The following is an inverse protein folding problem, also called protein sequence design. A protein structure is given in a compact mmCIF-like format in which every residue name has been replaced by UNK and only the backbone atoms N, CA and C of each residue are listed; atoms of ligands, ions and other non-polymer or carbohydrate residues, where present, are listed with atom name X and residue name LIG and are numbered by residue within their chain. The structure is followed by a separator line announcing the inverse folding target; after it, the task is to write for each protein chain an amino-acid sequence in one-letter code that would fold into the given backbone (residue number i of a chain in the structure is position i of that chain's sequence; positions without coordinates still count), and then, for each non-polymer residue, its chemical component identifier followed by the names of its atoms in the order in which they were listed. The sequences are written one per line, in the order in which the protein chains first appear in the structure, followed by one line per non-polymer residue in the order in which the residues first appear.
data_IF_319045741727
#
_entry.id   IF_319045741727
#
_cell.length_a   1.000
_cell.length_b   1.000
_cell.length_c   1.000
_cell.angle_alpha   90.00
_cell.angle_beta   90.00
_cell.angle_gamma   90.00
#
_symmetry.space_group_name_H-M   'P 1'
#
loop_
_entity.id
_entity.type
_entity.pdbx_description
1 polymer ?
#
# COMPACT_ATOMS: atom_id res chain seq x y z
N UNK A 1 46.54 36.64 -29.14
CA UNK A 1 46.13 36.29 -28.05
C UNK A 1 44.51 36.75 -28.19
N UNK A 2 43.82 35.68 -27.70
CA UNK A 2 42.77 35.37 -26.46
C UNK A 2 42.03 36.75 -26.04
N UNK A 3 40.64 37.10 -26.58
CA UNK A 3 39.64 35.93 -25.91
C UNK A 3 38.41 35.85 -26.16
N UNK A 4 37.59 35.01 -26.18
CA UNK A 4 36.09 34.52 -26.76
C UNK A 4 35.32 34.99 -25.48
N UNK A 5 34.40 35.41 -25.62
CA UNK A 5 32.90 35.66 -24.77
C UNK A 5 32.17 35.38 -25.11
N UNK A 6 31.31 34.24 -24.85
CA UNK A 6 30.30 33.21 -24.67
C UNK A 6 29.10 33.99 -24.03
N UNK A 7 28.12 34.59 -24.69
CA UNK A 7 26.83 35.29 -23.91
C UNK A 7 26.31 34.15 -23.06
N UNK A 8 26.10 33.74 -21.98
CA UNK A 8 25.37 32.67 -20.82
C UNK A 8 24.59 33.52 -20.86
N UNK A 9 23.16 33.47 -21.54
CA UNK A 9 21.95 33.39 -20.78
C UNK A 9 21.51 32.79 -19.58
N UNK A 10 21.79 33.35 -18.22
CA UNK A 10 21.58 33.35 -16.83
C UNK A 10 19.89 33.01 -16.60
N UNK A 11 19.37 31.68 -17.16
CA UNK A 11 17.91 31.71 -16.75
C UNK A 11 17.97 31.71 -14.74
N UNK A 12 17.35 32.89 -14.50
CA UNK A 12 17.18 32.69 -12.79
C UNK A 12 15.83 32.14 -12.91
N UNK A 13 15.74 30.43 -12.46
CA UNK A 13 14.67 29.91 -12.40
C UNK A 13 14.35 29.95 -10.90
N UNK A 14 13.48 30.63 -10.49
CA UNK A 14 13.02 30.70 -9.24
C UNK A 14 12.33 29.73 -8.38
N UNK A 15 13.36 29.35 -7.50
CA UNK A 15 13.49 28.29 -6.68
C UNK A 15 12.51 28.63 -6.14
N UNK A 16 10.83 28.59 -6.22
CA UNK A 16 10.16 28.47 -5.49
C UNK A 16 9.87 27.69 -4.09
N UNK A 17 10.06 28.02 -3.31
CA UNK A 17 10.09 26.84 -2.23
C UNK A 17 8.45 26.02 -1.95
N UNK A 18 8.47 25.49 -3.06
CA UNK A 18 7.56 23.71 -3.31
C UNK A 18 8.27 22.66 -2.17
N UNK A 19 7.55 23.22 -0.86
CA UNK A 19 7.75 21.73 -0.25
C UNK A 19 7.30 20.80 -1.37
N UNK A 20 8.04 20.26 -1.96
CA UNK A 20 7.71 19.10 -2.66
C UNK A 20 6.52 18.00 -2.09
N UNK A 21 5.29 17.86 -2.35
CA UNK A 21 4.23 17.19 -1.60
C UNK A 21 5.05 15.83 -2.55
N UNK A 22 5.55 14.88 -1.52
CA UNK A 22 5.76 13.98 -2.19
C UNK A 22 4.64 13.47 -2.33
N UNK A 23 3.93 12.49 -4.18
CA UNK A 23 2.90 11.87 -3.70
C UNK A 23 3.00 10.47 -2.96
N UNK A 24 1.90 10.20 -1.95
CA UNK A 24 2.10 8.62 -1.60
C UNK A 24 2.25 7.69 -2.00
N UNK A 25 2.34 7.46 -3.54
CA UNK A 25 2.78 7.26 -4.65
C UNK A 25 4.07 6.57 -4.77
N UNK A 26 5.14 7.38 -4.23
CA UNK A 26 6.12 6.76 -4.27
C UNK A 26 6.62 5.10 -4.10
N UNK A 27 6.20 4.23 -3.50
CA UNK A 27 6.52 2.78 -2.77
C UNK A 27 5.69 1.85 -3.12
N UNK A 28 5.78 0.99 -4.16
CA UNK A 28 5.27 0.26 -4.77
C UNK A 28 6.41 -0.75 -5.58
N UNK A 29 6.24 -2.09 -5.84
CA UNK A 29 6.26 -2.55 -7.12
C UNK A 29 6.47 -1.52 -8.42
N UNK A 30 6.45 -2.10 -9.38
CA UNK A 30 6.89 -1.69 -10.60
C UNK A 30 5.90 -0.93 -10.90
N UNK A 31 4.50 -1.81 -10.43
CA UNK A 31 3.60 -0.86 -11.18
C UNK A 31 2.36 0.12 -10.27
N UNK A 32 2.78 -0.22 -8.97
CA UNK A 32 2.24 1.14 -8.31
C UNK A 32 1.41 0.43 -7.09
N UNK A 33 1.25 -1.04 -6.97
CA UNK A 33 0.30 -1.63 -6.24
C UNK A 33 0.75 -2.59 -5.04
N UNK A 34 0.52 -2.80 -3.67
CA UNK A 34 0.63 -3.51 -2.52
C UNK A 34 0.51 -5.00 -2.83
N UNK A 35 -0.66 -5.33 -3.81
CA UNK A 35 -0.90 -6.79 -4.43
C UNK A 35 0.71 -7.33 -4.62
N UNK A 36 0.89 -8.60 -4.00
CA UNK A 36 2.20 -9.92 -4.34
C UNK A 36 3.19 -9.17 -3.32
N UNK A 37 3.35 -7.92 -2.56
CA UNK A 37 4.02 -7.35 -1.28
C UNK A 37 4.29 -8.51 -0.25
N UNK A 38 5.27 -9.12 0.05
CA UNK A 38 5.56 -9.60 1.17
C UNK A 38 5.49 -8.72 2.32
N UNK A 39 4.72 -10.09 3.54
CA UNK A 39 4.21 -8.70 4.77
C UNK A 39 5.64 -7.79 5.72
N UNK A 40 6.75 -9.19 5.19
CA UNK A 40 8.59 -8.37 5.66
C UNK A 40 8.76 -6.80 4.94
N UNK A 41 7.93 -6.65 4.25
CA UNK A 41 8.16 -5.44 3.22
C UNK A 41 7.47 -4.19 4.21
N UNK A 42 6.13 -4.84 4.32
CA UNK A 42 5.26 -3.73 5.13
C UNK A 42 5.85 -3.51 6.29
N UNK A 43 6.14 -4.60 7.14
CA UNK A 43 6.99 -4.61 8.70
C UNK A 43 7.99 -3.87 8.72
N UNK A 44 8.83 -3.87 7.58
CA UNK A 44 10.24 -2.55 7.48
C UNK A 44 9.69 -1.82 7.03
N UNK A 45 8.52 -1.10 6.59
CA UNK A 45 8.28 0.22 6.21
C UNK A 45 7.55 0.68 6.96
N UNK A 46 6.58 0.39 7.94
CA UNK A 46 4.99 0.98 8.31
C UNK A 46 5.91 0.49 9.93
N UNK A 47 6.61 -0.47 10.42
CA UNK A 47 6.97 -1.40 11.59
C UNK A 47 5.67 -1.86 12.18
N UNK A 48 5.41 -2.51 13.32
CA UNK A 48 4.13 -3.25 13.96
C UNK A 48 3.03 -2.80 13.69
N UNK A 49 2.10 -3.23 13.25
CA UNK A 49 0.32 -3.35 12.71
C UNK A 49 0.27 -2.52 14.30
N UNK A 50 -1.17 -1.93 14.69
CA UNK A 50 -1.70 -1.55 15.48
C UNK A 50 -2.79 -2.98 15.75
N UNK A 51 -3.48 -3.50 15.19
CA UNK A 51 -3.87 -4.56 15.06
C UNK A 51 -3.67 -5.67 13.91
N UNK A 52 -3.76 -6.83 14.22
CA UNK A 52 -2.97 -8.12 13.53
C UNK A 52 -4.42 -9.19 13.91
N UNK A 53 -4.88 -9.94 12.98
CA UNK A 53 -5.66 -11.13 12.96
C UNK A 53 -5.82 -11.57 11.71
N UNK A 54 -5.88 -13.33 12.40
CA UNK A 54 -5.79 -14.31 11.41
C UNK A 54 -7.53 -14.92 11.44
N UNK A 55 -8.15 -14.61 10.17
CA UNK A 55 -9.84 -15.34 10.46
C UNK A 55 -9.91 -15.97 9.15
N UNK A 56 -10.39 -17.00 9.19
CA UNK A 56 -11.10 -18.14 7.55
C UNK A 56 -11.84 -17.18 6.99
N UNK A 57 -11.54 -17.32 5.40
CA UNK A 57 -12.28 -16.67 4.30
C UNK A 57 -13.86 -16.28 4.53
N UNK A 58 -14.60 -16.85 4.99
CA UNK A 58 -15.71 -16.92 5.02
C UNK A 58 -16.70 -15.66 6.00
N UNK A 59 -15.19 -14.91 6.90
CA UNK A 59 -15.77 -13.87 7.65
C UNK A 59 -15.45 -12.43 6.99
N UNK A 60 -15.04 -12.65 5.84
CA UNK A 60 -14.49 -11.61 4.81
C UNK A 60 -15.76 -11.29 3.66
N UNK A 61 -16.95 -10.61 4.02
CA UNK A 61 -18.11 -10.25 2.99
C UNK A 61 -18.03 -9.29 3.30
N UNK A 62 -18.63 -8.11 1.80
CA UNK A 62 -18.79 -7.25 1.39
C UNK A 62 -18.08 -6.41 0.55
N UNK A 63 -18.46 -5.07 -0.28
CA UNK A 63 -17.76 -4.46 -0.74
C UNK A 63 -16.26 -4.27 -0.81
N UNK A 64 -15.96 -4.18 0.54
CA UNK A 64 -14.38 -4.08 1.25
C UNK A 64 -13.01 -4.96 0.38
N UNK A 65 -14.12 -6.04 0.49
CA UNK A 65 -13.26 -7.20 -0.13
C UNK A 65 -13.34 -7.97 -1.52
N UNK A 66 -13.65 -6.92 -2.25
CA UNK A 66 -13.62 -7.16 -3.43
C UNK A 66 -11.75 -7.89 -4.05
N UNK A 67 -10.79 -7.61 -3.52
CA UNK A 67 -9.96 -7.81 -3.53
C UNK A 67 -9.33 -9.44 -2.83
N UNK A 68 -10.08 -9.76 -2.11
CA UNK A 68 -10.31 -11.20 -1.63
C UNK A 68 -11.09 -11.81 -2.43
N UNK A 69 -12.15 -11.26 -2.81
CA UNK A 69 -13.16 -12.00 -3.66
C UNK A 69 -12.61 -12.59 -5.03
N UNK A 70 -12.25 -11.17 -5.79
CA UNK A 70 -11.18 -11.61 -6.97
C UNK A 70 -10.09 -12.92 -6.56
N UNK A 71 -9.73 -13.66 -5.83
CA UNK A 71 -8.42 -14.45 -5.67
C UNK A 71 -9.47 -15.94 -4.78
N UNK A 72 -10.18 -15.86 -3.75
CA UNK A 72 -10.64 -16.29 -3.46
C UNK A 72 -12.00 -16.18 -3.27
N UNK A 73 -12.69 -16.79 -4.54
CA UNK A 73 -14.65 -16.80 -4.53
C UNK A 73 -15.12 -17.19 -3.46
N UNK A 74 -16.62 -16.14 -3.26
CA UNK A 74 -17.01 -16.89 -2.15
C UNK A 74 -18.02 -18.14 -1.86
N UNK A 75 -18.47 -18.04 -3.85
CA UNK A 75 -18.81 -19.28 -4.02
C UNK A 75 -18.06 -20.57 -4.13
N UNK A 76 -17.04 -20.48 -4.29
CA UNK A 76 -16.00 -22.05 -3.92
C UNK A 76 -16.02 -22.29 -2.57
N UNK A 77 -16.82 -23.17 -2.20
CA UNK A 77 -16.35 -23.95 -0.76
C UNK A 77 -14.99 -24.53 -0.64
N UNK A 78 -14.12 -24.45 -1.12
CA UNK A 78 -12.83 -24.53 -1.19
C UNK A 78 -12.14 -23.88 -0.57
N UNK A 79 -12.54 -22.94 -0.83
CA UNK A 79 -11.77 -21.73 -0.28
C UNK A 79 -12.30 -21.22 1.18
N UNK A 80 -13.54 -21.28 1.81
CA UNK A 80 -14.53 -20.78 2.63
C UNK A 80 -13.74 -20.74 3.87
N UNK A 81 -12.51 -22.01 3.99
CA UNK A 81 -12.08 -22.13 5.54
C UNK A 81 -10.16 -21.31 4.96
N UNK A 82 -10.05 -20.42 3.89
CA UNK A 82 -8.56 -20.40 3.75
C UNK A 82 -8.05 -19.46 4.75
N UNK A 83 -6.97 -19.17 5.31
CA UNK A 83 -6.66 -18.48 6.64
C UNK A 83 -6.47 -17.18 5.41
N UNK A 84 -7.13 -15.71 6.24
CA UNK A 84 -6.80 -14.61 5.84
C UNK A 84 -6.43 -13.92 6.51
N UNK A 85 -5.02 -13.20 6.58
CA UNK A 85 -4.40 -12.14 7.62
C UNK A 85 -4.78 -10.98 7.00
N UNK A 86 -5.50 -10.01 8.27
CA UNK A 86 -5.67 -8.93 7.82
C UNK A 86 -4.43 -7.74 9.14
N UNK A 87 -3.80 -6.82 8.32
CA UNK A 87 -3.37 -6.01 9.32
C UNK A 87 -3.46 -4.23 8.67
N UNK A 88 -3.83 -3.61 10.35
CA UNK A 88 -3.93 -2.54 11.08
C UNK A 88 -2.47 -1.59 10.79
N UNK A 89 -2.31 -0.43 10.13
CA UNK A 89 -2.05 0.79 10.42
C UNK A 89 -2.43 2.01 10.88
N UNK A 90 -2.57 3.00 11.80
CA UNK A 90 -2.64 4.11 11.34
C UNK A 90 -1.41 4.77 11.13
N UNK A 91 -1.07 5.28 10.00
CA UNK A 91 0.04 6.21 9.30
C UNK A 91 0.40 7.57 9.71
N UNK A 92 -0.31 8.43 10.15
CA UNK A 92 -0.36 9.54 10.03
C UNK A 92 -2.12 9.99 10.12
N UNK A 93 -1.86 11.56 11.03
CA UNK A 93 -3.24 11.67 11.64
C UNK A 93 -4.74 11.58 10.36
N UNK A 94 -4.12 11.74 9.82
CA UNK A 94 -5.66 11.60 8.77
C UNK A 94 -5.86 10.15 7.57
N UNK A 95 -4.87 9.28 7.75
CA UNK A 95 -4.30 8.26 6.84
C UNK A 95 -4.56 7.05 7.83
N UNK A 96 -5.36 5.85 7.75
CA UNK A 96 -4.62 4.83 7.60
C UNK A 96 -4.91 3.43 6.69
N UNK A 97 -3.99 2.72 7.02
CA UNK A 97 -3.67 1.54 6.06
C UNK A 97 -4.05 -0.19 6.49
N UNK A 98 -5.19 -0.38 5.67
CA UNK A 98 -5.05 -2.02 5.91
C UNK A 98 -4.76 -2.82 4.78
N UNK A 99 -4.07 -3.78 5.31
CA UNK A 99 -3.86 -4.76 4.20
C UNK A 99 -4.45 -6.25 4.50
N UNK A 100 -4.42 -7.13 3.51
CA UNK A 100 -4.90 -8.42 3.65
C UNK A 100 -4.28 -8.85 2.71
N UNK A 101 -3.70 -10.49 3.54
CA UNK A 101 -2.85 -11.36 3.00
C UNK A 101 -3.40 -12.51 3.19
N UNK A 102 -2.59 -13.54 1.88
CA UNK A 102 -2.94 -14.98 2.20
C UNK A 102 -1.45 -15.54 2.61
N UNK A 103 -1.70 -16.65 3.16
CA UNK A 103 0.01 -17.70 3.36
C UNK A 103 0.04 -18.63 1.93
N UNK A 104 0.90 -18.39 1.05
CA UNK A 104 1.45 -19.04 -0.08
C UNK A 104 3.41 -19.04 0.27
N UNK A 105 3.36 -20.42 -0.55
CA UNK A 105 5.00 -20.70 -0.45
C UNK A 105 5.57 -20.63 0.87
N UNK A 106 4.73 -20.41 1.79
CA UNK A 106 5.85 -19.76 2.99
C UNK A 106 5.68 -18.82 3.54
N UNK A 107 4.97 -17.96 2.45
CA UNK A 107 4.81 -16.17 2.90
C UNK A 107 3.29 -15.94 3.28
N UNK A 108 3.78 -14.91 4.02
CA UNK A 108 2.42 -13.84 3.87
C UNK A 108 2.80 -12.88 3.12
N UNK A 109 1.73 -13.01 1.68
CA UNK A 109 1.62 -12.01 0.37
C UNK A 109 0.34 -11.40 0.57
N UNK A 110 0.31 -9.99 0.39
CA UNK A 110 -0.96 -9.20 0.09
C UNK A 110 -1.90 -9.39 -0.86
N UNK A 111 -3.17 -9.99 -0.75
CA UNK A 111 -3.75 -9.93 -1.84
C UNK A 111 -4.38 -8.92 -2.07
N UNK A 112 -4.74 -7.92 -1.23
CA UNK A 112 -5.40 -6.34 -1.28
C UNK A 112 -5.11 -5.54 0.15
N UNK A 113 -5.63 -4.40 -0.23
CA UNK A 113 -5.11 -3.13 0.61
C UNK A 113 -6.57 -2.31 0.59
N UNK A 114 -6.37 -1.14 1.53
CA UNK A 114 -7.11 0.04 1.67
C UNK A 114 -6.49 1.02 1.91
N UNK A 115 -6.43 2.30 1.39
CA UNK A 115 -6.26 3.74 2.10
C UNK A 115 -7.16 4.56 2.74
N UNK A 116 -7.56 5.16 3.83
CA UNK A 116 -8.75 5.33 4.16
C UNK A 116 -8.97 6.57 5.61
N UNK A 117 -9.72 7.17 5.60
CA UNK A 117 -9.03 8.91 6.70
C UNK A 117 -9.56 7.75 7.73
N UNK A 118 -9.03 8.37 9.01
CA UNK A 118 -9.75 7.95 10.52
C UNK A 118 -11.23 8.47 10.51
N UNK A 119 -12.16 7.68 11.36
CA UNK A 119 -13.37 7.68 12.01
C UNK A 119 -14.37 7.77 10.73
N UNK A 120 -13.59 6.57 9.39
CA UNK A 120 -14.57 6.19 8.16
C UNK A 120 -15.35 4.58 9.02
N UNK A 121 -16.91 4.50 9.04
CA UNK A 121 -17.49 3.84 9.05
C UNK A 121 -17.70 2.66 7.87
N UNK A 122 -17.16 1.75 8.66
CA UNK A 122 -17.30 0.58 7.78
C UNK A 122 -18.70 -0.79 8.23
#
# INVERSE_FOLDING_TARGET
MKLMYIVIILFLIVAGNGVAYIPEHAYLNASGMYNGVQETVLLKKYSKPEREYIKPRYEFVGEYYVGIESVYRSTNPEFRNVPIKEMFWHLKVDLNLTCWLHYKNGQWIVISYVFWPPGTLF
#
